data_IF_688569717597
#
_entry.id   IF_688569717597
#
_cell.length_a   1.000
_cell.length_b   1.000
_cell.length_c   1.000
_cell.angle_alpha   90.00
_cell.angle_beta   90.00
_cell.angle_gamma   90.00
#
_symmetry.space_group_name_H-M   'P 1'
#
loop_
_entity.id
_entity.type
_entity.pdbx_description
1 polymer ?
#
# COMPACT_ATOMS: atom_id res chain seq x y z
N UNK A 1 16.54 17.18 22.64
CA UNK A 1 15.10 16.87 22.77
C UNK A 1 15.46 15.64 21.85
N UNK A 2 15.12 14.53 22.93
CA UNK A 2 14.91 13.28 22.30
C UNK A 2 14.24 12.22 23.01
N UNK A 3 12.49 12.90 22.79
CA UNK A 3 11.43 12.28 23.25
C UNK A 3 10.09 11.73 23.07
N UNK A 4 10.53 11.61 21.83
CA UNK A 4 9.34 10.67 20.54
C UNK A 4 9.35 9.54 20.31
N UNK A 5 10.46 8.87 20.53
CA UNK A 5 10.37 7.70 19.77
C UNK A 5 10.86 6.77 21.04
N UNK A 6 10.15 7.26 22.35
CA UNK A 6 9.96 6.21 24.06
C UNK A 6 8.19 5.99 23.44
N UNK A 7 7.75 6.94 23.22
CA UNK A 7 6.25 6.86 23.35
C UNK A 7 5.58 5.85 22.37
N UNK A 8 6.20 5.32 21.33
CA UNK A 8 6.04 4.35 20.37
C UNK A 8 5.88 2.91 20.87
N UNK A 9 7.46 2.88 21.98
CA UNK A 9 7.43 1.80 22.37
C UNK A 9 5.93 1.82 23.28
N UNK A 10 6.21 2.16 24.08
CA UNK A 10 5.27 1.86 25.40
C UNK A 10 3.46 1.61 24.64
N UNK A 11 3.58 2.16 23.71
CA UNK A 11 2.02 1.68 22.93
C UNK A 11 2.05 0.41 22.23
N UNK A 12 3.08 -0.01 21.81
CA UNK A 12 3.58 -1.31 21.27
C UNK A 12 3.76 -2.32 22.65
N UNK A 13 4.10 -2.48 23.69
CA UNK A 13 4.52 -3.02 24.80
C UNK A 13 3.14 -3.47 25.22
N UNK A 14 2.18 -2.64 25.65
CA UNK A 14 0.83 -2.49 26.33
C UNK A 14 -0.22 -3.27 25.25
N UNK A 15 -0.40 -2.64 24.50
CA UNK A 15 -1.79 -3.14 23.49
C UNK A 15 -1.14 -4.68 23.02
N UNK A 16 -0.27 -5.11 23.11
CA UNK A 16 0.17 -6.65 22.42
C UNK A 16 0.00 -7.58 23.86
N UNK A 17 0.07 -6.99 25.05
CA UNK A 17 -0.11 -7.79 26.45
C UNK A 17 -1.89 -7.83 26.71
N UNK A 18 -2.05 -7.20 26.14
CA UNK A 18 -3.69 -7.13 26.16
C UNK A 18 -4.53 -8.59 25.26
N UNK A 19 -3.72 -8.48 24.39
CA UNK A 19 -4.40 -9.83 23.50
C UNK A 19 -3.36 -11.11 23.58
N UNK A 20 -2.11 -11.37 23.96
CA UNK A 20 -1.51 -12.17 24.74
C UNK A 20 -2.06 -13.00 25.71
N UNK A 21 -2.95 -13.75 25.56
CA UNK A 21 -3.84 -14.97 25.56
C UNK A 21 -2.80 -15.65 26.32
N UNK A 22 -2.57 -16.26 27.40
CA UNK A 22 -2.12 -17.45 28.27
C UNK A 22 -2.12 -18.75 27.00
N UNK A 23 -1.39 -18.93 26.65
CA UNK A 23 -1.21 -20.84 25.60
C UNK A 23 -1.10 -21.19 27.02
N UNK A 24 -2.34 -21.38 27.66
CA UNK A 24 -2.97 -22.67 28.27
C UNK A 24 -3.05 -23.92 27.29
N UNK A 25 -1.99 -24.66 27.49
CA UNK A 25 -2.06 -26.60 27.01
C UNK A 25 -3.40 -26.93 27.56
N UNK A 26 -4.53 -26.67 27.03
CA UNK A 26 -5.85 -27.13 27.50
C UNK A 26 -6.98 -27.21 26.54
N UNK A 27 -7.09 -27.96 25.45
CA UNK A 27 -7.97 -28.38 24.40
C UNK A 27 -9.38 -27.53 25.04
N UNK A 28 -10.19 -27.33 25.75
CA UNK A 28 -11.57 -26.95 26.21
C UNK A 28 -11.46 -25.68 26.56
N UNK A 29 -11.47 -24.60 25.98
CA UNK A 29 -11.84 -23.33 26.19
C UNK A 29 -12.26 -22.36 24.95
N UNK A 30 -13.60 -22.72 24.36
CA UNK A 30 -14.50 -21.79 23.68
C UNK A 30 -15.31 -21.89 24.40
N UNK A 31 -16.23 -20.74 24.74
CA UNK A 31 -17.57 -21.23 24.92
C UNK A 31 -18.57 -21.14 23.98
N UNK A 32 -18.70 -22.41 23.94
CA UNK A 32 -20.17 -22.72 22.90
C UNK A 32 -20.64 -21.26 22.58
N UNK A 33 -20.82 -20.77 21.58
CA UNK A 33 -21.47 -19.27 21.16
C UNK A 33 -22.99 -19.69 21.50
N UNK A 34 -23.73 -18.38 22.42
CA UNK A 34 -25.19 -18.60 22.61
C UNK A 34 -26.05 -18.67 21.34
N UNK A 35 -27.07 -19.35 21.95
CA UNK A 35 -27.97 -20.07 20.79
C UNK A 35 -28.85 -18.17 20.74
N UNK A 36 -28.71 -18.07 19.50
CA UNK A 36 -29.96 -16.93 19.21
C UNK A 36 -31.55 -17.43 19.11
N UNK A 37 -32.30 -16.74 19.53
CA UNK A 37 -33.64 -17.26 19.35
C UNK A 37 -33.74 -17.18 17.93
N UNK A 38 -34.96 -17.97 17.41
CA UNK A 38 -35.02 -18.20 15.84
C UNK A 38 -35.69 -16.68 15.29
N UNK A 39 -36.24 -15.92 15.69
CA UNK A 39 -37.09 -14.61 14.98
C UNK A 39 -35.53 -13.37 15.25
N UNK A 40 -34.37 -13.21 14.92
CA UNK A 40 -33.79 -12.15 14.74
C UNK A 40 -33.51 -11.97 13.19
N UNK A 41 -34.38 -11.29 12.83
CA UNK A 41 -34.35 -10.75 11.75
C UNK A 41 -33.11 -9.71 11.39
N UNK A 42 -31.94 -9.93 10.93
CA UNK A 42 -31.42 -8.72 10.76
C UNK A 42 -31.64 -7.92 9.94
N UNK A 43 -31.28 -6.11 10.46
CA UNK A 43 -32.24 -5.19 9.74
C UNK A 43 -31.43 -5.27 8.22
N UNK A 44 -32.73 -4.89 7.44
CA UNK A 44 -32.42 -4.30 6.36
C UNK A 44 -31.21 -3.49 6.14
N UNK A 45 -30.28 -3.67 6.14
CA UNK A 45 -29.14 -2.87 5.56
C UNK A 45 -29.00 -1.94 4.12
N UNK A 46 -29.86 -0.59 4.75
CA UNK A 46 -29.90 -0.09 3.32
C UNK A 46 -28.47 0.17 3.10
N UNK A 47 -28.05 -0.65 1.99
CA UNK A 47 -26.64 -0.41 1.52
C UNK A 47 -25.63 1.27 0.76
N UNK A 48 -26.35 2.02 1.89
CA UNK A 48 -25.56 3.29 1.68
C UNK A 48 -24.53 3.38 2.78
N UNK A 49 -23.54 2.23 2.57
CA UNK A 49 -22.17 2.85 3.31
C UNK A 49 -21.62 4.22 3.15
N UNK A 50 -21.27 5.23 3.37
CA UNK A 50 -20.42 6.41 3.55
C UNK A 50 -19.14 5.37 3.22
N UNK A 51 -19.06 5.86 1.90
CA UNK A 51 -17.67 5.55 1.35
C UNK A 51 -17.05 6.77 1.66
N UNK A 52 -16.31 6.10 2.73
CA UNK A 52 -14.92 7.01 3.09
C UNK A 52 -14.36 7.46 1.63
N UNK A 53 -14.16 8.73 2.13
CA UNK A 53 -13.25 9.90 1.08
C UNK A 53 -11.91 8.68 0.90
N UNK A 54 -11.64 8.58 -0.45
CA UNK A 54 -10.59 7.89 -0.76
C UNK A 54 -9.25 8.46 -0.46
N UNK A 55 -8.36 7.71 0.95
CA UNK A 55 -7.21 8.18 1.73
C UNK A 55 -6.46 9.34 0.52
N UNK A 56 -5.91 10.30 -0.02
CA UNK A 56 -5.10 11.25 -0.45
C UNK A 56 -4.17 10.41 -0.54
N UNK A 57 -3.96 9.71 -2.21
CA UNK A 57 -2.41 9.22 -2.28
C UNK A 57 -1.53 10.35 -2.15
N UNK A 58 -0.07 9.63 -1.86
CA UNK A 58 1.09 10.42 -1.35
C UNK A 58 1.53 10.99 -2.52
N UNK A 59 1.82 12.34 -2.86
CA UNK A 59 2.11 13.22 -3.94
C UNK A 59 2.87 12.74 -4.60
N UNK A 60 2.33 11.46 -5.72
CA UNK A 60 3.16 10.66 -6.18
C UNK A 60 4.73 11.44 -7.20
N UNK A 61 5.50 11.19 -7.49
CA UNK A 61 6.49 11.45 -8.34
C UNK A 61 6.13 11.43 -9.87
N UNK A 62 6.15 12.72 -10.47
CA UNK A 62 5.66 12.83 -11.77
C UNK A 62 6.12 11.81 -12.66
N UNK A 63 5.33 10.83 -13.47
CA UNK A 63 5.61 10.25 -14.22
C UNK A 63 7.62 10.46 -15.18
N UNK A 64 7.68 11.22 -15.68
CA UNK A 64 8.75 11.77 -15.99
C UNK A 64 10.08 12.30 -15.25
N UNK A 65 9.73 12.41 -13.78
CA UNK A 65 10.76 12.78 -12.61
C UNK A 65 11.11 11.29 -12.46
N UNK A 66 10.00 10.24 -12.25
CA UNK A 66 10.43 8.46 -12.21
C UNK A 66 11.39 8.31 -13.04
N UNK A 67 10.98 8.26 -14.37
CA UNK A 67 11.55 8.14 -15.58
C UNK A 67 13.10 8.64 -15.58
N UNK A 68 12.99 9.92 -15.06
CA UNK A 68 14.63 10.38 -15.17
C UNK A 68 15.26 9.89 -14.23
N UNK A 69 14.98 9.48 -13.31
CA UNK A 69 15.76 8.84 -11.65
C UNK A 69 15.97 7.82 -12.13
N UNK A 70 14.73 6.70 -13.02
CA UNK A 70 14.83 5.14 -12.98
C UNK A 70 16.67 5.75 -14.38
N UNK A 71 16.40 6.38 -14.82
CA UNK A 71 17.67 6.83 -16.08
C UNK A 71 18.90 6.90 -15.52
N UNK A 72 19.05 7.95 -14.70
CA UNK A 72 20.42 8.17 -13.90
C UNK A 72 20.55 7.31 -13.08
N UNK A 73 20.08 5.81 -12.27
CA UNK A 73 20.49 4.88 -11.94
C UNK A 73 20.90 3.80 -12.62
N UNK A 74 20.23 3.55 -13.43
CA UNK A 74 20.55 2.70 -14.55
C UNK A 74 21.64 2.76 -15.47
N UNK A 75 22.13 3.59 -15.61
CA UNK A 75 23.42 4.89 -16.24
C UNK A 75 24.42 4.72 -15.66
N UNK A 76 24.05 4.45 -14.17
CA UNK A 76 25.31 3.61 -13.83
C UNK A 76 26.33 2.70 -13.51
N UNK A 77 25.37 1.70 -14.11
CA UNK A 77 25.78 0.71 -13.94
C UNK A 77 25.76 -0.01 -15.19
N UNK A 78 24.78 0.52 -16.55
CA UNK A 78 24.96 -0.05 -18.08
C UNK A 78 25.22 1.03 -18.81
N UNK A 79 25.86 0.88 -19.81
CA UNK A 79 25.84 2.02 -20.85
C UNK A 79 24.68 2.16 -21.86
N UNK A 80 23.44 1.91 -21.82
CA UNK A 80 22.43 2.08 -22.24
C UNK A 80 20.91 1.98 -21.75
N UNK A 81 20.18 2.93 -22.26
CA UNK A 81 18.81 2.85 -21.30
C UNK A 81 17.78 1.72 -21.45
N UNK A 82 17.30 0.65 -20.65
CA UNK A 82 16.24 -0.08 -20.94
C UNK A 82 14.62 0.61 -20.33
N UNK A 83 14.20 0.97 -21.69
CA UNK A 83 12.46 1.75 -21.25
C UNK A 83 12.05 0.53 -21.51
N UNK A 84 11.95 -0.52 -21.94
CA UNK A 84 11.01 -1.65 -21.49
C UNK A 84 11.07 -2.23 -19.63
N UNK A 85 12.23 -2.19 -19.28
CA UNK A 85 12.90 -2.26 -17.92
C UNK A 85 11.64 -1.16 -17.23
N UNK A 86 12.11 0.17 -17.13
CA UNK A 86 11.67 1.16 -16.73
C UNK A 86 9.88 1.27 -16.68
N UNK A 87 9.41 1.03 -17.90
CA UNK A 87 8.10 0.91 -17.89
C UNK A 87 7.32 -0.04 -17.08
N UNK A 88 8.00 -1.55 -17.69
CA UNK A 88 7.57 -2.21 -16.34
C UNK A 88 7.54 -1.96 -15.07
N UNK A 89 8.41 -1.53 -14.61
CA UNK A 89 8.54 -1.38 -13.25
C UNK A 89 8.21 -0.41 -12.74
N UNK A 90 8.06 1.00 -13.87
CA UNK A 90 6.99 1.88 -13.00
C UNK A 90 5.56 1.33 -13.18
N UNK A 91 5.46 1.04 -13.89
CA UNK A 91 3.88 0.31 -13.98
C UNK A 91 3.49 -0.30 -12.91
N UNK A 92 3.87 -1.30 -12.27
CA UNK A 92 4.27 -2.11 -10.81
C UNK A 92 4.20 -1.06 -9.49
N UNK A 93 5.20 0.03 -9.80
CA UNK A 93 5.08 1.16 -8.59
C UNK A 93 4.05 2.01 -8.60
N UNK A 94 2.60 1.45 -9.91
CA UNK A 94 1.97 2.30 -10.30
C UNK A 94 2.35 3.83 -10.96
N UNK A 95 3.03 4.04 -11.69
CA UNK A 95 4.00 5.68 -12.62
C UNK A 95 3.24 4.93 -13.57
N UNK A 96 3.50 5.43 -14.71
CA UNK A 96 2.94 5.37 -16.21
C UNK A 96 1.95 4.54 -16.84
N UNK A 97 0.44 4.58 -15.92
CA UNK A 97 -0.68 4.27 -16.14
C UNK A 97 -1.29 4.67 -17.47
N UNK A 98 -0.73 6.44 -17.69
CA UNK A 98 -1.36 7.12 -18.54
C UNK A 98 -0.61 6.91 -20.10
N UNK A 99 -0.12 6.14 -20.08
CA UNK A 99 0.74 5.84 -21.45
C UNK A 99 0.61 4.46 -21.58
N UNK A 100 0.14 4.00 -23.14
CA UNK A 100 -0.26 2.79 -23.82
C UNK A 100 1.30 1.77 -24.11
N UNK A 101 2.07 2.29 -23.93
CA UNK A 101 3.45 1.03 -24.17
C UNK A 101 4.84 1.99 -23.44
N UNK A 102 5.71 1.48 -23.92
CA UNK A 102 7.58 1.90 -23.14
C UNK A 102 7.61 2.91 -24.89
N UNK A 103 7.16 2.46 -25.82
CA UNK A 103 7.46 3.37 -26.88
C UNK A 103 6.95 4.76 -26.34
N UNK A 104 5.06 5.30 -26.18
CA UNK A 104 4.90 6.64 -26.05
C UNK A 104 5.72 7.14 -25.29
N UNK A 105 6.14 6.33 -23.99
CA UNK A 105 6.62 7.04 -22.51
C UNK A 105 8.01 7.27 -23.24
N UNK A 106 8.88 6.64 -24.09
CA UNK A 106 10.49 6.83 -24.50
C UNK A 106 10.29 8.45 -25.74
N UNK A 107 9.33 8.16 -26.25
CA UNK A 107 8.87 9.43 -27.09
C UNK A 107 8.58 10.44 -26.30
N UNK A 108 7.78 10.51 -25.87
CA UNK A 108 7.20 11.59 -24.63
C UNK A 108 8.50 11.92 -23.55
N UNK A 109 9.23 11.34 -23.37
CA UNK A 109 10.23 11.66 -22.51
C UNK A 109 11.47 12.33 -23.66
N UNK A 110 11.86 11.69 -24.50
CA UNK A 110 12.86 12.96 -25.66
C UNK A 110 11.96 14.23 -26.08
N UNK A 111 10.74 14.06 -26.53
CA UNK A 111 10.31 14.92 -26.61
C UNK A 111 10.67 15.96 -25.64
N UNK A 112 10.14 16.02 -24.38
CA UNK A 112 10.43 16.74 -23.25
C UNK A 112 12.13 17.29 -22.44
N UNK A 113 12.92 16.39 -23.73
CA UNK A 113 14.44 16.71 -23.41
C UNK A 113 14.93 17.78 -24.09
N UNK A 114 14.25 18.00 -25.79
CA UNK A 114 14.58 18.70 -26.70
C UNK A 114 14.09 20.15 -26.68
#
# INVERSE_FOLDING_TARGET
MKSLASAGVLYAETCLHKYQWPVLDDSDMIPTPLDLPPKVQPPKGNTHVDILPPMPSEPRLDDMKYAREFKEEYMKTHKQMNWKACYDQGLAEGYFSKYKSYKTLKNTFNERKK
#
